data_IF_565542696089
#
_entry.id   IF_565542696089
#
_cell.length_a   1.000
_cell.length_b   1.000
_cell.length_c   1.000
_cell.angle_alpha   90.00
_cell.angle_beta   90.00
_cell.angle_gamma   90.00
#
_symmetry.space_group_name_H-M   'P 1'
#
loop_
_entity.id
_entity.type
_entity.pdbx_description
1 polymer ?
#
# COMPACT_ATOMS: atom_id res chain seq x y z
N UNK A 1 -10.69 -0.20 0.29
CA UNK A 1 -9.88 0.90 1.21
C UNK A 1 -9.66 2.15 -0.11
N UNK A 2 -9.85 3.21 0.36
CA UNK A 2 -9.33 4.66 -0.47
C UNK A 2 -8.03 4.87 -0.09
N UNK A 3 -7.16 3.89 -0.48
CA UNK A 3 -5.50 4.00 0.06
C UNK A 3 -5.04 5.07 -1.00
N UNK A 4 -5.91 5.77 -2.46
CA UNK A 4 -4.78 6.73 -2.97
C UNK A 4 -5.00 8.39 -2.28
N UNK A 5 -5.50 8.04 -0.70
CA UNK A 5 -5.70 9.41 -0.51
C UNK A 5 -5.07 9.77 0.91
N UNK A 6 -3.65 8.92 1.06
CA UNK A 6 -2.92 8.66 2.24
C UNK A 6 -1.78 9.39 1.58
N UNK A 7 -1.39 10.10 2.96
CA UNK A 7 -0.62 11.16 3.06
C UNK A 7 1.09 10.73 2.16
N UNK A 8 1.76 11.55 1.54
CA UNK A 8 3.16 10.64 1.27
C UNK A 8 4.02 10.76 2.30
N UNK A 9 5.01 9.44 2.46
CA UNK A 9 5.61 9.23 3.41
C UNK A 9 6.62 10.21 3.73
N UNK A 10 6.61 10.68 4.75
CA UNK A 10 7.54 11.93 5.38
C UNK A 10 9.30 11.48 5.27
N UNK A 11 9.55 10.49 4.77
CA UNK A 11 10.92 10.39 4.45
C UNK A 11 11.54 10.58 3.21
N UNK A 12 12.34 11.60 3.13
CA UNK A 12 13.15 12.09 2.27
C UNK A 12 14.63 11.80 2.05
N UNK A 13 15.20 10.73 2.67
CA UNK A 13 16.18 9.73 2.39
C UNK A 13 16.48 8.72 1.08
N UNK A 14 17.03 9.62 0.04
CA UNK A 14 17.15 8.40 -0.91
C UNK A 14 17.91 6.83 -0.53
N UNK A 15 19.21 7.35 0.25
CA UNK A 15 19.99 5.99 0.90
C UNK A 15 18.74 5.07 1.48
N UNK A 16 17.24 5.10 1.68
CA UNK A 16 16.92 5.02 1.49
C UNK A 16 15.56 3.82 1.38
N UNK A 17 15.40 4.41 0.38
CA UNK A 17 14.61 3.65 -1.34
C UNK A 17 13.49 3.82 -0.42
N UNK A 18 13.06 4.46 0.71
CA UNK A 18 11.65 4.58 1.03
C UNK A 18 10.46 5.27 0.09
N UNK A 19 10.07 4.17 -1.05
CA UNK A 19 8.85 4.99 -1.96
C UNK A 19 7.65 4.50 -1.21
N UNK A 20 6.77 4.82 -1.31
CA UNK A 20 4.95 4.69 -1.06
C UNK A 20 4.67 3.86 -2.10
N UNK A 21 3.93 2.65 -2.20
CA UNK A 21 3.24 2.06 -3.54
C UNK A 21 2.08 2.86 -3.80
N UNK A 22 1.96 2.94 -4.87
CA UNK A 22 0.55 3.62 -5.57
C UNK A 22 -0.49 3.56 -4.84
N UNK A 23 -1.70 4.32 -4.21
CA UNK A 23 -2.69 3.42 -3.57
C UNK A 23 -3.68 2.77 -4.51
N UNK A 24 -4.41 3.07 -5.84
CA UNK A 24 -5.23 2.06 -6.61
C UNK A 24 -4.82 0.41 -6.15
N UNK A 25 -3.18 0.57 -6.56
CA UNK A 25 -2.03 -0.63 -6.95
C UNK A 25 -2.22 -1.23 -5.48
N UNK A 26 -1.65 -0.58 -4.28
CA UNK A 26 -2.30 -1.38 -3.07
C UNK A 26 -3.69 -1.35 -2.57
N UNK A 27 -4.57 -1.15 -2.81
CA UNK A 27 -6.10 -1.43 -2.52
C UNK A 27 -6.03 -2.70 -3.27
N UNK A 28 -5.62 -2.50 -4.50
CA UNK A 28 -5.76 -4.01 -5.68
C UNK A 28 -5.21 -5.19 -4.85
N UNK A 29 -4.02 -5.04 -4.56
CA UNK A 29 -3.17 -6.26 -3.73
C UNK A 29 -3.99 -6.88 -2.66
N UNK A 30 -4.22 -5.52 -1.48
CA UNK A 30 -4.96 -6.26 -0.49
C UNK A 30 -6.24 -6.69 -0.97
N UNK A 31 -7.26 -6.46 -1.32
CA UNK A 31 -8.21 -7.16 -2.11
C UNK A 31 -8.30 -8.84 -2.70
N UNK A 32 -6.59 -8.62 -3.06
CA UNK A 32 -6.67 -9.93 -3.89
C UNK A 32 -6.19 -11.28 -3.03
N UNK A 33 -5.59 -10.57 -1.98
CA UNK A 33 -4.80 -11.65 -0.63
C UNK A 33 -6.16 -11.44 0.33
N UNK A 34 -6.78 -11.01 0.26
CA UNK A 34 -8.24 -11.02 1.47
C UNK A 34 -9.00 -12.04 0.34
N UNK A 35 -9.07 -12.21 -0.85
CA UNK A 35 -9.73 -12.77 -1.80
C UNK A 35 -9.47 -14.54 -1.73
N UNK A 36 -8.14 -14.15 -1.71
CA UNK A 36 -7.41 -15.83 -1.73
C UNK A 36 -7.53 -16.70 -0.34
N UNK A 37 -7.81 -15.60 0.76
CA UNK A 37 -8.29 -15.87 2.04
C UNK A 37 -6.80 -16.06 3.23
N UNK A 38 -5.81 -15.16 2.66
CA UNK A 38 -5.00 -15.67 3.10
C UNK A 38 -4.87 -14.69 4.51
N UNK A 39 -6.01 -13.60 4.63
CA UNK A 39 -6.11 -12.76 5.91
C UNK A 39 -7.26 -12.99 6.24
N UNK A 40 -7.56 -13.84 8.15
CA UNK A 40 -8.00 -13.58 8.74
C UNK A 40 -9.01 -12.10 9.29
N UNK A 41 -10.00 -12.13 9.86
CA UNK A 41 -10.93 -11.02 10.12
C UNK A 41 -10.55 -11.10 11.65
#
# INVERSE_FOLDING_TARGET
>A
MLLSRLASHACVSVELEQYSTDGDLAARWLADITAFGDLSE
#
